data_IF_370063495245
#
_entry.id   IF_370063495245
#
_cell.length_a   1.000
_cell.length_b   1.000
_cell.length_c   1.000
_cell.angle_alpha   90.00
_cell.angle_beta   90.00
_cell.angle_gamma   90.00
#
_symmetry.space_group_name_H-M   'P 1'
#
loop_
_entity.id
_entity.type
_entity.pdbx_description
1 polymer ?
#
# COMPACT_ATOMS: atom_id res chain seq x y z
N UNK A 1 11.22 4.54 -2.96
CA UNK A 1 11.23 6.00 -3.64
C UNK A 1 11.56 7.42 -2.92
N UNK A 2 12.83 8.09 -3.08
CA UNK A 2 13.39 9.12 -2.13
C UNK A 2 12.58 10.51 -2.11
N UNK A 3 11.20 10.14 -1.87
CA UNK A 3 10.13 11.02 -1.72
C UNK A 3 9.61 11.19 -0.41
N UNK A 4 9.84 9.94 0.07
CA UNK A 4 9.16 9.53 0.92
C UNK A 4 10.07 9.39 2.32
N UNK A 5 9.68 10.54 3.42
CA UNK A 5 10.81 10.26 4.47
C UNK A 5 10.79 9.46 4.93
N UNK A 6 9.18 8.16 5.28
CA UNK A 6 9.47 7.29 5.96
C UNK A 6 8.80 5.78 5.05
N UNK A 7 9.44 5.01 4.81
CA UNK A 7 8.66 4.10 4.49
C UNK A 7 7.87 2.60 4.65
N UNK A 8 6.48 2.51 4.67
CA UNK A 8 5.88 1.61 5.34
C UNK A 8 5.61 0.49 4.34
N UNK A 9 6.99 -0.35 4.30
CA UNK A 9 7.21 -1.56 3.46
C UNK A 9 6.03 -2.91 3.67
N UNK A 10 5.59 -2.74 4.62
CA UNK A 10 4.53 -3.71 5.05
C UNK A 10 3.39 -3.96 3.91
N UNK A 11 3.03 -2.36 3.59
CA UNK A 11 1.71 -2.52 3.00
C UNK A 11 2.10 -3.04 1.44
N UNK A 12 3.33 -2.91 1.19
CA UNK A 12 3.78 -3.54 -0.38
C UNK A 12 3.74 -4.92 -0.51
N UNK A 13 4.75 -5.57 0.57
CA UNK A 13 4.57 -6.74 1.00
C UNK A 13 3.20 -7.83 0.99
N UNK A 14 2.35 -6.78 1.87
CA UNK A 14 0.62 -7.05 2.25
C UNK A 14 -0.13 -7.51 0.36
N UNK A 15 -0.02 -5.99 -0.37
CA UNK A 15 -0.77 -6.49 -1.38
C UNK A 15 0.49 -6.81 -2.84
N UNK A 16 1.55 -7.82 -2.91
CA UNK A 16 2.09 -8.63 -3.39
C UNK A 16 1.86 -9.92 -3.29
N UNK A 17 1.61 -10.11 -1.32
CA UNK A 17 1.48 -11.23 -1.38
C UNK A 17 -0.52 -12.01 -1.78
N UNK A 18 -1.50 -10.63 -1.37
CA UNK A 18 -2.25 -10.59 -1.96
C UNK A 18 -2.86 -10.58 -3.29
N UNK A 19 -2.07 -10.13 -3.86
CA UNK A 19 -1.98 -10.16 -5.76
C UNK A 19 -1.72 -11.24 -5.77
N UNK A 20 -0.59 -12.05 -5.63
CA UNK A 20 -0.14 -13.42 -5.76
C UNK A 20 -0.64 -14.45 -5.56
N UNK A 21 -1.67 -14.25 -4.48
CA UNK A 21 -2.62 -15.58 -4.39
C UNK A 21 -4.41 -15.21 -5.48
N UNK A 22 -4.31 -14.03 -5.72
CA UNK A 22 -5.62 -13.84 -7.15
C UNK A 22 -4.99 -13.95 -8.66
N UNK A 23 -4.03 -13.61 -8.78
CA UNK A 23 -3.51 -13.56 -10.42
C UNK A 23 -1.71 -14.18 -10.21
N UNK A 24 -1.53 -15.17 -9.08
CA UNK A 24 -0.19 -15.94 -9.12
C UNK A 24 1.14 -15.15 -9.33
N UNK A 25 1.96 -15.94 -9.85
CA UNK A 25 3.68 -15.17 -9.85
C UNK A 25 3.23 -13.66 -10.71
N UNK A 26 2.70 -13.41 -11.57
CA UNK A 26 2.69 -11.76 -11.23
C UNK A 26 2.24 -11.04 -10.74
N UNK A 27 1.35 -11.42 -9.39
CA UNK A 27 1.19 -10.86 -8.33
C UNK A 27 2.89 -9.82 -7.77
N UNK A 28 3.56 -10.65 -7.95
CA UNK A 28 5.12 -10.19 -7.22
C UNK A 28 5.52 -8.98 -8.30
N UNK A 29 5.31 -8.58 -9.54
CA UNK A 29 5.23 -7.23 -10.03
C UNK A 29 4.90 -5.97 -9.63
N UNK A 30 3.84 -5.99 -8.35
CA UNK A 30 3.38 -5.12 -8.20
C UNK A 30 4.49 -3.97 -7.25
N UNK A 31 4.46 -3.00 -8.07
CA UNK A 31 5.12 -1.96 -7.61
C UNK A 31 4.33 -1.18 -6.49
N UNK A 32 3.34 -1.64 -5.68
CA UNK A 32 2.10 -1.10 -5.00
C UNK A 32 3.30 -0.58 -3.47
N UNK A 33 3.19 0.74 -3.44
CA UNK A 33 3.96 1.24 -1.90
C UNK A 33 3.05 2.27 -1.36
N UNK A 34 3.40 2.51 -0.07
CA UNK A 34 3.35 2.92 0.88
C UNK A 34 4.33 3.65 2.02
N UNK A 35 4.45 5.31 2.22
CA UNK A 35 5.16 5.90 2.86
C UNK A 35 4.46 6.89 3.57
N UNK A 36 5.23 7.73 3.64
CA UNK A 36 5.05 9.25 4.95
C UNK A 36 5.74 9.94 4.29
N UNK A 37 5.06 11.41 4.08
CA UNK A 37 6.12 12.45 3.56
C UNK A 37 5.50 13.67 3.87
N UNK A 38 6.17 14.70 4.88
CA UNK A 38 5.29 15.93 5.49
C UNK A 38 4.23 16.02 6.55
N UNK A 39 4.28 14.51 7.08
CA UNK A 39 2.89 14.37 7.69
C UNK A 39 1.90 13.63 7.31
N UNK A 40 2.03 13.26 5.77
CA UNK A 40 0.86 12.86 4.67
C UNK A 40 0.72 11.47 4.45
N UNK A 41 0.27 10.64 4.75
CA UNK A 41 -0.08 9.52 4.21
C UNK A 41 0.24 9.23 2.51
N UNK A 42 1.32 8.80 2.06
CA UNK A 42 1.04 8.78 0.89
C UNK A 42 0.99 7.24 0.13
N UNK A 43 0.05 6.06 -0.83
CA UNK A 43 -0.05 5.34 -1.48
C UNK A 43 -0.25 5.29 -2.89
N UNK A 44 0.66 4.20 -3.53
CA UNK A 44 0.74 4.69 -4.75
C UNK A 44 0.39 3.44 -5.13
N UNK A 45 -0.71 3.31 -6.10
CA UNK A 45 -1.59 1.98 -6.18
C UNK A 45 -1.63 1.49 -7.61
N UNK A 46 -1.34 0.26 -8.18
CA UNK A 46 -1.92 0.22 -9.70
C UNK A 46 -2.76 0.81 -10.03
N UNK A 47 -2.86 0.63 -11.24
CA UNK A 47 -4.24 1.60 -12.10
C UNK A 47 -5.54 0.53 -12.36
N UNK A 48 -5.10 -0.63 -12.15
CA UNK A 48 -6.23 -1.97 -12.62
C UNK A 48 -7.53 -1.78 -11.13
N UNK A 49 -9.05 -1.62 -12.09
CA UNK A 49 -9.97 -1.75 -11.41
C UNK A 49 -9.65 -2.83 -9.99
N UNK A 50 -9.49 -3.62 -10.85
CA UNK A 50 -8.91 -5.20 -9.51
C UNK A 50 -7.63 -4.62 -8.47
N UNK A 51 -7.09 -4.16 -8.84
CA UNK A 51 -5.90 -3.33 -8.17
C UNK A 51 -6.12 -2.61 -7.33
N UNK A 52 -7.36 -1.91 -7.47
CA UNK A 52 -8.10 -0.44 -6.62
C UNK A 52 -8.85 -1.32 -5.33
N UNK A 53 -9.56 -2.52 -5.96
CA UNK A 53 -10.50 -3.15 -4.66
C UNK A 53 -9.29 -4.01 -3.77
N UNK A 54 -8.43 -5.03 -4.71
CA UNK A 54 -7.49 -5.66 -3.37
C UNK A 54 -6.20 -4.49 -2.52
N UNK A 55 -6.02 -3.16 -3.11
CA UNK A 55 -5.63 -2.17 -2.12
C UNK A 55 -6.86 -1.98 -1.03
N UNK A 56 -7.91 -1.54 -1.35
CA UNK A 56 -8.79 -1.27 -0.23
C UNK A 56 -9.14 -2.21 0.65
N UNK A 57 -9.03 -3.20 0.27
CA UNK A 57 -9.36 -4.59 1.67
C UNK A 57 -7.93 -4.48 2.17
N UNK A 58 -6.95 -3.78 1.61
CA UNK A 58 -5.75 -3.96 2.69
C UNK A 58 -5.75 -2.47 3.54
N UNK A 59 -5.86 -1.75 3.18
CA UNK A 59 -5.95 -0.35 3.50
C UNK A 59 -6.79 0.66 4.35
N UNK A 60 -8.14 -0.23 3.71
CA UNK A 60 -9.18 -0.05 5.14
C UNK A 60 -9.57 -0.11 6.25
N UNK A 61 -9.26 -1.24 6.67
CA UNK A 61 -8.90 -1.47 8.25
C UNK A 61 -8.09 -1.06 9.01
N UNK A 62 -7.15 -0.44 8.22
CA UNK A 62 -5.77 -0.13 8.87
C UNK A 62 -5.47 1.40 8.77
N UNK A 63 -6.92 2.10 7.75
CA UNK A 63 -6.57 3.62 7.39
C UNK A 63 -6.60 4.55 8.91
N UNK A 64 -7.31 4.23 9.58
CA UNK A 64 -7.49 5.38 10.53
C UNK A 64 -6.06 5.13 11.72
N UNK A 65 -5.65 4.14 12.11
CA UNK A 65 -4.54 3.58 13.03
C UNK A 65 -3.00 4.71 12.16
N UNK A 66 -3.20 4.53 10.87
CA UNK A 66 -2.17 4.69 10.30
C UNK A 66 -2.15 6.25 10.53
N UNK A 67 -3.26 6.71 9.85
CA UNK A 67 -3.31 8.27 10.28
C UNK A 67 -3.12 9.10 11.36
N UNK A 68 -3.80 8.20 12.69
CA UNK A 68 -3.22 8.81 14.22
C UNK A 68 -2.25 8.66 14.08
N UNK A 69 -1.12 7.61 14.14
CA UNK A 69 0.12 7.43 13.90
C UNK A 69 1.16 8.42 13.43
N UNK A 70 0.45 8.86 12.16
CA UNK A 70 1.43 9.83 11.21
C UNK A 70 1.21 11.32 12.28
N UNK A 71 -0.06 11.58 12.71
CA UNK A 71 -0.42 12.70 13.34
C UNK A 71 0.47 13.23 14.82
N UNK A 72 0.53 11.90 15.23
CA UNK A 72 1.88 11.54 16.84
C UNK A 72 3.35 12.48 16.61
#
# INVERSE_FOLDING_TARGET
AEVCEKEVNGFGEAFRSYSMREIGPFGMLSRAYMGIYRGVVLVALPGSPHAIETATKILIPVLCHVVEEVRR
#
